data_IF_255302874981
#
_entry.id   IF_255302874981
#
_cell.length_a   1.000
_cell.length_b   1.000
_cell.length_c   1.000
_cell.angle_alpha   90.00
_cell.angle_beta   90.00
_cell.angle_gamma   90.00
#
_symmetry.space_group_name_H-M   'P 1'
#
loop_
_entity.id
_entity.type
_entity.pdbx_description
1 polymer ?
#
# COMPACT_ATOMS: atom_id res chain seq x y z
N UNK A 1 6.34 -0.61 -25.40
CA UNK A 1 5.50 -0.16 -24.74
C UNK A 1 5.46 0.28 -23.06
N UNK A 2 5.40 1.18 -22.84
CA UNK A 2 5.56 1.69 -21.38
C UNK A 2 4.15 2.13 -20.28
N UNK A 3 3.84 1.35 -19.71
CA UNK A 3 2.83 1.18 -18.60
C UNK A 3 2.99 2.45 -17.73
N UNK A 4 2.35 3.46 -17.56
CA UNK A 4 2.59 4.59 -16.69
C UNK A 4 1.75 3.99 -15.32
N UNK A 5 2.31 4.29 -14.44
CA UNK A 5 1.08 4.05 -13.44
C UNK A 5 0.17 5.15 -13.03
N UNK A 6 -0.93 4.72 -12.75
CA UNK A 6 -1.85 5.17 -12.56
C UNK A 6 -1.98 5.72 -11.66
N UNK A 7 -2.50 6.96 -10.90
CA UNK A 7 -2.52 7.64 -9.52
C UNK A 7 -3.79 8.40 -9.47
N UNK A 8 -4.08 8.19 -7.90
CA UNK A 8 -5.52 8.70 -7.96
C UNK A 8 -5.52 10.25 -7.97
N UNK A 9 -5.07 10.99 -8.04
CA UNK A 9 -4.76 12.53 -8.57
C UNK A 9 -3.22 12.83 -8.38
N UNK A 10 -3.34 14.21 -8.10
CA UNK A 10 -1.66 14.62 -8.07
C UNK A 10 -0.76 14.17 -6.79
N UNK A 11 -2.09 14.46 -5.70
CA UNK A 11 -1.58 14.75 -4.16
C UNK A 11 -0.98 13.16 -3.77
N UNK A 12 -1.70 12.00 -4.93
CA UNK A 12 -1.33 11.14 -4.64
C UNK A 12 0.12 10.45 -5.08
N UNK A 13 0.14 11.22 -6.10
CA UNK A 13 1.59 10.46 -7.02
C UNK A 13 2.56 11.65 -6.54
N UNK A 14 2.39 12.93 -5.74
CA UNK A 14 3.43 13.21 -5.18
C UNK A 14 4.17 12.96 -3.80
N UNK A 15 3.00 12.26 -3.15
CA UNK A 15 3.58 11.34 -2.18
C UNK A 15 3.57 10.32 -2.28
N UNK A 16 3.20 9.13 -3.19
CA UNK A 16 4.32 8.15 -3.98
C UNK A 16 5.79 8.21 -3.73
N UNK A 17 5.71 9.57 -4.60
CA UNK A 17 7.28 9.46 -5.23
C UNK A 17 7.86 10.29 -3.63
N UNK A 18 7.33 10.62 -2.77
CA UNK A 18 8.27 11.28 -1.77
C UNK A 18 8.32 9.92 -0.40
N UNK A 19 7.48 8.94 -0.72
CA UNK A 19 7.86 7.84 0.23
C UNK A 19 8.70 7.30 -0.67
N UNK A 20 8.89 7.28 -1.60
CA UNK A 20 9.79 6.22 -2.58
C UNK A 20 11.58 7.18 -2.34
N UNK A 21 11.79 8.25 -2.18
CA UNK A 21 12.88 8.63 -1.81
C UNK A 21 13.33 8.49 -0.54
N UNK A 22 12.17 8.29 0.63
CA UNK A 22 12.64 7.61 1.92
C UNK A 22 13.11 6.11 1.83
N UNK A 23 13.15 5.40 0.69
CA UNK A 23 13.31 4.37 0.94
C UNK A 23 14.89 3.80 0.24
N UNK A 24 15.77 2.77 0.84
CA UNK A 24 17.01 2.65 0.60
C UNK A 24 16.77 2.09 -0.64
N UNK A 25 15.91 1.48 -1.44
CA UNK A 25 15.65 0.72 -2.30
C UNK A 25 14.40 1.05 -3.35
N UNK A 26 14.12 1.17 -4.42
CA UNK A 26 12.49 0.99 -5.10
C UNK A 26 12.31 -0.13 -5.92
N UNK A 27 11.93 -1.36 -5.53
CA UNK A 27 12.02 -2.61 -6.58
C UNK A 27 10.64 -3.51 -6.15
N UNK A 28 9.76 -4.07 -6.67
CA UNK A 28 8.96 -4.70 -7.14
C UNK A 28 8.18 -4.97 -5.56
N UNK A 29 9.03 -4.86 -4.70
CA UNK A 29 8.42 -5.15 -3.36
C UNK A 29 8.16 -3.86 -3.09
N UNK A 30 8.68 -2.49 -2.82
CA UNK A 30 8.86 -1.80 -2.25
C UNK A 30 7.63 -0.92 -3.06
N UNK A 31 7.83 -1.04 -4.12
CA UNK A 31 6.77 0.19 -4.91
C UNK A 31 5.12 -0.12 -4.94
N UNK A 32 4.77 -1.14 -4.23
CA UNK A 32 3.34 -0.81 -4.09
C UNK A 32 2.80 -0.69 -2.90
N UNK A 33 4.04 -1.13 -2.07
CA UNK A 33 3.71 -0.67 -0.56
C UNK A 33 3.72 0.99 -0.78
N UNK A 34 4.81 1.88 -1.07
CA UNK A 34 4.38 3.09 -1.35
C UNK A 34 3.19 4.05 -1.71
N UNK A 35 2.59 2.96 -2.56
CA UNK A 35 1.67 3.31 -3.77
C UNK A 35 0.16 3.67 -2.60
N UNK A 36 0.55 2.37 -2.28
CA UNK A 36 -0.88 2.39 -1.55
C UNK A 36 -0.89 2.99 -0.12
N UNK A 37 0.11 2.87 0.29
CA UNK A 37 0.68 4.14 1.78
C UNK A 37 0.25 5.48 1.59
N UNK A 38 0.75 5.48 -0.11
CA UNK A 38 0.43 7.61 -0.48
C UNK A 38 -1.18 7.86 -0.67
N UNK A 39 -2.04 6.55 -1.01
CA UNK A 39 -3.57 7.21 -1.24
C UNK A 39 -3.74 7.71 0.39
N UNK A 40 -3.11 7.72 1.36
CA UNK A 40 -3.45 8.48 2.82
C UNK A 40 -3.02 9.88 2.57
N UNK A 41 -1.98 9.92 1.62
CA UNK A 41 -2.02 11.76 1.41
C UNK A 41 -1.20 12.55 2.41
N UNK A 42 -0.61 11.76 3.28
CA UNK A 42 -0.11 12.03 4.88
C UNK A 42 1.27 11.11 5.33
N UNK A 43 2.47 11.57 5.22
CA UNK A 43 3.54 11.04 5.22
C UNK A 43 3.61 10.68 6.86
N UNK A 44 2.87 11.82 7.80
CA UNK A 44 3.05 10.99 8.98
C UNK A 44 2.30 10.06 9.46
N UNK A 45 1.15 9.47 8.63
CA UNK A 45 0.23 8.04 8.57
C UNK A 45 1.25 6.85 7.96
N UNK A 46 1.77 7.62 6.84
CA UNK A 46 2.65 6.40 6.24
C UNK A 46 3.95 6.12 6.61
N UNK A 47 4.22 6.74 7.77
CA UNK A 47 5.61 6.50 8.80
C UNK A 47 4.88 5.79 9.89
N UNK A 48 3.44 5.83 10.46
CA UNK A 48 3.32 5.03 11.51
C UNK A 48 3.18 3.45 11.21
N UNK A 49 3.09 3.21 9.44
CA UNK A 49 2.35 1.97 9.18
C UNK A 49 3.80 0.83 8.14
N UNK A 50 4.84 2.03 8.26
CA UNK A 50 6.04 1.08 7.53
C UNK A 50 7.41 1.50 8.29
N UNK A 51 8.33 1.58 8.30
CA UNK A 51 9.68 1.83 9.17
C UNK A 51 10.43 1.75 7.95
N UNK A 52 10.96 3.27 7.42
CA UNK A 52 11.61 3.64 6.63
C UNK A 52 13.20 3.26 6.75
N UNK A 53 13.80 2.97 8.27
CA UNK A 53 14.86 2.91 8.67
C UNK A 53 15.25 1.35 8.60
N UNK A 54 14.45 0.13 8.97
CA UNK A 54 14.65 -0.90 9.09
C UNK A 54 13.74 -1.54 7.82
N UNK A 55 13.41 -0.61 6.90
CA UNK A 55 12.44 -1.02 5.61
C UNK A 55 11.70 -2.14 6.04
N UNK A 56 10.85 -2.01 7.12
CA UNK A 56 9.52 -2.76 7.26
C UNK A 56 8.41 -2.10 7.29
N UNK A 57 7.31 -3.37 7.43
CA UNK A 57 5.52 -2.76 7.49
C UNK A 57 5.48 -2.54 9.22
N UNK A 58 5.15 -1.72 9.82
CA UNK A 58 4.43 -1.89 10.99
C UNK A 58 3.41 -2.62 11.41
N UNK A 59 2.69 -3.88 11.81
CA UNK A 59 1.67 -4.28 11.69
C UNK A 59 0.63 -3.95 12.56
N UNK A 60 1.52 -3.53 13.99
CA UNK A 60 1.60 -3.38 15.45
C UNK A 60 1.14 -1.73 15.25
N UNK A 61 0.93 -1.01 14.70
CA UNK A 61 0.58 0.06 14.35
C UNK A 61 -0.86 0.61 13.35
N UNK A 62 -1.41 -0.79 13.29
CA UNK A 62 -2.54 -0.83 11.91
C UNK A 62 -3.54 0.62 12.62
N UNK A 63 -4.03 -0.38 14.07
CA UNK A 63 -5.42 0.87 14.50
C UNK A 63 -4.99 2.02 15.14
N UNK A 64 -5.45 2.84 14.14
CA UNK A 64 -5.42 4.26 14.40
C UNK A 64 -6.65 5.02 14.20
N UNK A 65 -6.82 5.79 15.52
CA UNK A 65 -7.66 7.23 15.30
C UNK A 65 -8.03 7.19 13.63
N UNK A 66 -6.81 8.02 13.03
CA UNK A 66 -7.79 8.38 11.75
C UNK A 66 -7.62 7.27 10.72
N UNK A 67 -7.95 5.86 10.97
CA UNK A 67 -8.66 4.97 9.92
C UNK A 67 -9.54 5.31 9.65
N UNK A 68 -9.76 4.95 8.14
CA UNK A 68 -11.03 4.65 7.13
C UNK A 68 -11.29 3.44 7.35
N UNK A 69 -12.56 3.11 6.54
CA UNK A 69 -12.58 1.58 5.90
C UNK A 69 -11.54 1.53 4.96
N UNK A 70 -11.60 2.90 3.65
CA UNK A 70 -10.70 2.79 2.50
C UNK A 70 -9.25 2.40 2.64
N UNK A 71 -8.49 3.57 3.95
CA UNK A 71 -7.31 3.18 4.33
C UNK A 71 -6.58 2.27 4.76
N UNK A 72 -8.09 1.74 5.84
CA UNK A 72 -7.79 0.10 6.13
C UNK A 72 -7.45 -1.05 5.04
N UNK A 73 -8.49 -0.80 3.94
CA UNK A 73 -7.93 -2.10 2.90
C UNK A 73 -6.62 -1.40 2.03
N UNK A 74 -6.45 -0.80 1.98
CA UNK A 74 -5.15 -0.02 1.26
C UNK A 74 -4.26 -0.40 2.37
N UNK A 75 -4.17 -0.29 3.31
CA UNK A 75 -2.79 -1.07 4.29
C UNK A 75 -2.94 -2.03 4.54
N UNK A 76 -3.94 -2.88 4.27
CA UNK A 76 -3.90 -4.28 4.33
C UNK A 76 -3.16 -4.95 3.60
N UNK A 77 -3.75 -4.28 2.52
CA UNK A 77 -2.91 -4.71 0.89
C UNK A 77 -1.43 -4.63 0.56
N UNK A 78 -1.13 -3.21 1.23
CA UNK A 78 0.34 -2.98 1.52
C UNK A 78 0.96 -4.13 2.22
N UNK A 79 0.20 -4.69 3.37
CA UNK A 79 1.16 -5.53 4.20
C UNK A 79 1.28 -7.14 3.63
N UNK A 80 0.05 -7.42 2.68
CA UNK A 80 0.05 -8.51 2.12
C UNK A 80 0.99 -8.33 1.00
N UNK A 81 1.47 -7.23 -0.18
CA UNK A 81 1.90 -7.16 -0.90
C UNK A 81 3.70 -6.79 -0.28
N UNK A 82 4.03 -6.68 0.67
CA UNK A 82 5.24 -6.79 1.95
C UNK A 82 5.76 -8.16 1.29
N UNK A 83 5.01 -8.88 1.82
CA UNK A 83 6.06 -10.46 2.35
C UNK A 83 5.17 -11.53 2.69
N UNK A 84 3.63 -11.26 2.03
CA UNK A 84 2.46 -12.24 2.58
C UNK A 84 2.25 -12.09 3.89
N UNK A 85 2.29 -11.10 4.76
CA UNK A 85 1.82 -10.73 5.82
C UNK A 85 0.47 -11.27 5.11
N UNK A 86 -0.67 -11.87 5.98
CA UNK A 86 -0.65 -11.65 7.31
C UNK A 86 -0.31 -12.64 8.53
N UNK A 87 -0.89 -12.54 9.66
CA UNK A 87 -0.70 -13.21 10.65
C UNK A 87 -2.27 -14.41 10.57
N UNK A 88 -1.90 -15.47 11.85
CA UNK A 88 -3.36 -16.18 11.11
C UNK A 88 -4.53 -15.16 11.28
N UNK A 89 -4.56 -14.78 12.78
CA UNK A 89 -5.72 -13.72 13.28
C UNK A 89 -6.15 -12.87 12.05
N UNK A 90 -5.64 -12.85 10.93
CA UNK A 90 -5.49 -11.76 10.35
C UNK A 90 -6.43 -11.87 8.78
N UNK A 91 -5.77 -13.33 8.29
CA UNK A 91 -5.65 -13.98 7.28
C UNK A 91 -7.67 -13.73 6.72
N UNK A 92 -8.43 -13.39 7.26
CA UNK A 92 -9.83 -13.75 6.68
C UNK A 92 -9.51 -12.09 6.56
N UNK A 93 -9.32 -11.14 7.17
CA UNK A 93 -9.37 -9.81 7.02
C UNK A 93 -8.54 -9.35 5.47
N UNK A 94 -7.26 -9.81 5.22
CA UNK A 94 -6.75 -9.42 4.41
C UNK A 94 -6.95 -10.31 3.07
N UNK A 95 -8.15 -11.14 3.08
CA UNK A 95 -8.42 -11.52 1.67
C UNK A 95 -9.12 -10.90 0.87
N UNK A 96 -9.20 -11.05 -0.53
CA UNK A 96 -9.54 -10.58 -1.44
C UNK A 96 -10.72 -9.95 -1.29
N UNK A 97 -12.26 -10.85 -0.86
CA UNK A 97 -13.50 -10.90 -0.36
C UNK A 97 -13.35 -9.38 0.17
N UNK A 98 -12.52 -9.53 1.32
CA UNK A 98 -12.53 -8.26 2.04
C UNK A 98 -11.89 -6.94 2.01
N UNK A 99 -10.86 -7.43 0.66
CA UNK A 99 -10.14 -6.09 0.54
C UNK A 99 -11.09 -4.95 -0.64
N UNK A 100 -11.63 -6.27 -1.49
CA UNK A 100 -11.98 -5.32 -2.71
C UNK A 100 -13.68 -4.86 -2.85
N UNK A 101 -14.16 -4.44 -3.71
CA UNK A 101 -15.68 -4.83 -3.69
C UNK A 101 -16.41 -3.33 -3.04
N UNK A 102 -15.04 -2.55 -1.80
CA UNK A 102 -15.47 -1.85 -0.99
C UNK A 102 -15.54 -0.46 -1.03
N UNK A 103 -14.90 0.17 -2.22
CA UNK A 103 -15.00 1.42 -1.94
C UNK A 103 -14.46 1.54 -3.76
N UNK A 104 -14.41 3.13 -4.27
CA UNK A 104 -13.60 3.96 -5.82
C UNK A 104 -12.26 3.15 -5.25
N UNK A 105 -11.60 2.67 -4.64
CA UNK A 105 -10.28 2.75 -4.42
C UNK A 105 -9.85 1.52 -5.19
N UNK A 106 -10.77 0.63 -5.21
CA UNK A 106 -10.25 -0.91 -5.81
C UNK A 106 -9.37 -0.59 -7.01
N UNK A 107 -10.21 0.59 -8.23
CA UNK A 107 -8.95 0.48 -9.55
C UNK A 107 -7.12 0.56 -8.86
N UNK A 108 -7.57 0.98 -7.91
CA UNK A 108 -6.14 1.73 -7.36
C UNK A 108 -5.07 0.62 -6.40
N UNK A 109 -6.27 -0.31 -5.99
CA UNK A 109 -5.46 -1.28 -5.51
C UNK A 109 -5.35 -2.36 -6.56
N UNK A 110 -5.70 -2.88 -7.75
CA UNK A 110 -5.07 -3.17 -8.83
C UNK A 110 -4.16 -3.19 -8.80
N UNK A 111 -3.48 -1.51 -9.16
CA UNK A 111 -2.61 -1.25 -9.54
C UNK A 111 -1.64 -1.35 -9.04
N UNK A 112 -1.85 -1.46 -7.92
CA UNK A 112 -0.65 -1.66 -6.82
C UNK A 112 -0.12 -3.36 -6.92
N UNK A 113 -1.33 -4.25 -7.02
CA UNK A 113 -0.88 -5.54 -7.41
C UNK A 113 0.05 -5.40 -9.07
N UNK A 114 -0.50 -4.96 -9.33
CA UNK A 114 0.38 -4.59 -11.33
C UNK A 114 1.82 -4.46 -10.84
N UNK A 115 2.32 -3.14 -9.96
CA UNK A 115 3.55 -3.13 -9.80
C UNK A 115 4.12 -4.29 -8.55
N UNK A 116 3.87 -4.94 -7.52
CA UNK A 116 4.26 -5.92 -6.82
C UNK A 116 4.64 -7.49 -7.92
N UNK A 117 3.72 -7.93 -9.21
CA UNK A 117 3.84 -8.75 -10.23
C UNK A 117 4.03 -7.80 -11.50
N UNK A 118 4.73 -7.20 -12.52
CA UNK A 118 4.93 -5.96 -13.74
C UNK A 118 5.23 -7.46 -14.22
N UNK A 119 5.13 -8.70 -14.11
CA UNK A 119 5.71 -9.36 -15.32
C UNK A 119 4.04 -10.40 -16.30
N UNK A 120 3.28 -10.40 -14.93
CA UNK A 120 2.12 -11.39 -15.37
C UNK A 120 1.10 -10.48 -15.91
N UNK A 121 0.82 -10.61 -17.12
CA UNK A 121 -0.36 -9.84 -17.83
C UNK A 121 -0.52 -10.10 -18.80
#
# INVERSE_FOLDING_TARGET
MQNEIQFKDENHKNMYHTLLKKCNRADEETKPVMYLLALTCNLSRAKQMFDFKEMCIRPDNFEQPWQTSSSARAIRLAFVLWNGFPTAEQHELNSVYNIFGYSSWDKYFIEAIKLRYPTTC
#
